data_IF_861419754913
#
_entry.id   IF_861419754913
#
_cell.length_a   1.000
_cell.length_b   1.000
_cell.length_c   1.000
_cell.angle_alpha   90.00
_cell.angle_beta   90.00
_cell.angle_gamma   90.00
#
_symmetry.space_group_name_H-M   'P 1'
#
loop_
_entity.id
_entity.type
_entity.pdbx_description
1 polymer ?
#
# COMPACT_ATOMS: atom_id res chain seq x y z
N UNK A 1 -7.68 -9.24 -4.60
CA UNK A 1 -7.08 -10.63 -4.05
C UNK A 1 -8.18 -11.74 -4.51
N UNK A 2 -9.26 -11.34 -4.38
CA UNK A 2 -9.86 -12.99 -4.39
C UNK A 2 -10.62 -13.15 -5.98
N UNK A 3 -10.50 -11.99 -6.74
CA UNK A 3 -9.78 -12.64 -8.05
C UNK A 3 -8.72 -12.75 -8.74
N UNK A 4 -7.88 -13.30 -7.50
CA UNK A 4 -6.71 -13.74 -8.36
C UNK A 4 -5.77 -12.97 -9.50
N UNK A 5 -6.29 -11.40 -9.49
CA UNK A 5 -5.61 -10.65 -10.49
C UNK A 5 -3.58 -10.66 -9.68
N UNK A 6 -2.39 -11.00 -10.54
CA UNK A 6 -1.52 -10.35 -10.13
C UNK A 6 -1.38 -9.09 -9.65
N UNK A 7 -0.23 -8.37 -8.95
CA UNK A 7 0.02 -7.16 -8.01
C UNK A 7 0.59 -6.17 -9.65
N UNK A 8 0.98 -6.68 -10.42
CA UNK A 8 0.96 -6.21 -11.40
C UNK A 8 0.27 -5.97 -12.67
N UNK A 9 -1.03 -6.73 -12.49
CA UNK A 9 -2.37 -6.30 -14.02
C UNK A 9 -2.49 -4.57 -14.04
N UNK A 10 -3.06 -4.62 -14.63
CA UNK A 10 -3.20 -3.00 -15.47
C UNK A 10 -4.45 -2.48 -14.03
N UNK A 11 -5.49 -3.57 -13.55
CA UNK A 11 -6.30 -3.08 -13.17
C UNK A 11 -5.89 -3.08 -11.26
N UNK A 12 -5.00 -3.81 -11.09
CA UNK A 12 -4.21 -3.98 -10.05
C UNK A 12 -3.59 -2.49 -10.06
N UNK A 13 -3.06 -1.91 -10.77
CA UNK A 13 -1.71 -1.26 -11.18
C UNK A 13 -2.74 0.19 -10.56
N UNK A 14 -4.35 0.39 -11.92
CA UNK A 14 -4.67 1.69 -11.68
C UNK A 14 -5.44 1.74 -10.01
N UNK A 15 -5.53 0.75 -8.93
CA UNK A 15 -5.65 0.57 -7.47
C UNK A 15 -4.36 1.11 -6.51
N UNK A 16 -3.41 0.46 -7.26
CA UNK A 16 -2.29 1.25 -6.66
C UNK A 16 -1.85 2.31 -6.24
N UNK A 17 -2.29 3.14 -7.54
CA UNK A 17 -2.20 4.43 -8.02
C UNK A 17 -3.05 5.60 -6.82
N UNK A 18 -4.23 4.72 -7.32
CA UNK A 18 -5.19 5.65 -6.19
C UNK A 18 -5.14 5.02 -4.75
N UNK A 19 -4.85 3.82 -4.55
CA UNK A 19 -4.11 3.89 -2.88
C UNK A 19 -3.02 5.11 -2.39
N UNK A 20 -1.94 4.86 -3.65
CA UNK A 20 -0.88 6.33 -2.79
C UNK A 20 -1.75 7.14 -3.35
N UNK A 21 -2.35 7.88 -3.88
CA UNK A 21 -3.29 9.49 -3.83
C UNK A 21 -3.86 9.53 -2.27
N UNK A 22 -4.40 8.46 -1.95
CA UNK A 22 -5.21 8.42 -0.22
C UNK A 22 -3.87 8.91 0.60
N UNK A 23 -2.81 7.69 0.50
CA UNK A 23 -1.81 7.75 1.50
C UNK A 23 -1.20 8.75 1.50
N UNK A 24 -0.45 9.22 0.22
CA UNK A 24 0.18 10.88 0.21
C UNK A 24 -0.37 11.63 0.96
N UNK A 25 -2.48 12.12 0.96
CA UNK A 25 -2.71 12.79 0.86
C UNK A 25 -2.99 13.28 2.56
N UNK A 26 -2.63 12.38 3.35
CA UNK A 26 -2.25 12.64 4.70
C UNK A 26 -0.81 12.05 5.84
N UNK A 27 0.16 11.45 4.55
CA UNK A 27 1.18 11.49 4.95
C UNK A 27 2.41 12.46 3.88
N UNK A 28 1.71 12.84 3.25
CA UNK A 28 2.58 14.32 2.44
C UNK A 28 3.60 13.01 1.69
N UNK A 29 4.24 14.14 1.13
CA UNK A 29 5.32 13.19 0.02
C UNK A 29 6.82 12.63 0.67
N UNK A 30 6.86 12.73 1.80
CA UNK A 30 8.16 12.49 2.38
C UNK A 30 9.03 11.22 2.44
N UNK A 31 9.32 10.27 1.81
CA UNK A 31 9.80 9.00 1.79
C UNK A 31 9.88 8.67 3.30
N UNK A 32 11.23 9.44 4.06
CA UNK A 32 11.10 9.09 5.44
C UNK A 32 9.93 8.68 6.35
N UNK A 33 8.89 9.80 5.65
CA UNK A 33 7.67 9.98 6.71
C UNK A 33 6.91 8.34 6.43
N UNK A 34 7.22 8.29 5.11
CA UNK A 34 6.22 6.73 4.84
C UNK A 34 7.14 5.90 5.59
N UNK A 35 8.52 5.95 5.71
CA UNK A 35 8.68 4.26 6.01
C UNK A 35 8.36 4.35 7.77
N UNK A 36 8.89 5.73 8.54
CA UNK A 36 8.10 5.55 9.81
C UNK A 36 6.20 4.90 10.24
N UNK A 37 5.89 5.47 8.75
CA UNK A 37 4.44 5.02 9.06
C UNK A 37 4.58 3.58 9.21
N UNK A 38 4.91 2.65 8.04
CA UNK A 38 4.78 1.35 7.70
C UNK A 38 5.81 0.65 8.89
N UNK A 39 6.64 1.26 9.94
CA UNK A 39 7.07 0.75 10.88
C UNK A 39 6.28 1.03 11.74
N UNK A 40 5.40 1.58 11.84
CA UNK A 40 4.01 2.14 12.71
C UNK A 40 3.28 1.18 13.00
N UNK A 41 2.76 0.81 11.70
CA UNK A 41 1.79 -0.51 11.22
C UNK A 41 1.97 -1.45 11.57
N UNK A 42 3.45 -1.83 11.36
CA UNK A 42 4.43 -2.91 11.74
C UNK A 42 4.39 -3.29 12.98
N UNK A 43 4.81 -2.47 13.86
CA UNK A 43 4.59 -2.53 15.25
C UNK A 43 3.42 -2.35 16.12
N UNK A 44 2.55 -1.89 16.07
CA UNK A 44 1.45 -1.54 16.69
C UNK A 44 0.26 -1.47 15.61
N UNK A 45 -0.17 -3.02 15.02
CA UNK A 45 -1.06 -3.36 14.33
C UNK A 45 -2.64 -2.94 15.05
N UNK A 46 -2.76 -2.66 16.05
CA UNK A 46 -3.95 -1.75 17.04
C UNK A 46 -4.16 -0.47 16.08
N UNK A 47 -2.97 0.06 15.28
CA UNK A 47 -3.41 1.41 14.41
C UNK A 47 -4.35 0.99 13.23
N UNK A 48 -4.06 0.02 13.05
CA UNK A 48 -5.01 -0.80 11.70
C UNK A 48 -6.11 -0.75 12.06
N UNK A 49 -6.91 -1.02 13.46
CA UNK A 49 -7.98 -1.85 13.76
C UNK A 49 -9.40 -0.46 13.34
N UNK A 50 -10.22 -1.15 12.52
CA UNK A 50 -11.64 -0.63 11.97
C UNK A 50 -10.92 0.39 10.66
N UNK A 51 -9.49 -0.28 10.00
CA UNK A 51 -9.68 0.64 8.80
C UNK A 51 -10.02 -0.48 7.42
N UNK A 52 -10.17 -1.92 8.11
CA UNK A 52 -10.69 -2.96 6.86
C UNK A 52 -9.08 -2.91 6.46
N UNK A 53 -7.91 -2.91 6.75
CA UNK A 53 -6.72 -2.94 6.02
C UNK A 53 -6.07 -3.85 6.76
N UNK A 54 -5.84 -5.53 6.52
CA UNK A 54 -5.36 -5.99 6.87
C UNK A 54 -3.85 -6.80 6.27
N UNK A 55 -2.84 -7.15 7.16
CA UNK A 55 -1.80 -7.62 6.43
C UNK A 55 -1.14 -7.89 4.93
N UNK A 56 -2.64 -9.19 4.89
CA UNK A 56 -2.44 -9.63 3.67
C UNK A 56 -2.81 -8.37 2.57
N UNK A 57 -3.48 -7.78 2.73
CA UNK A 57 -3.73 -6.56 1.71
C UNK A 57 -2.76 -5.34 1.53
N UNK A 58 -2.19 -5.31 2.82
CA UNK A 58 -0.59 -4.35 2.73
C UNK A 58 0.25 -4.87 2.48
N UNK A 59 0.49 -6.20 2.01
CA UNK A 59 1.30 -7.07 1.41
C UNK A 59 1.69 -6.79 -0.05
N UNK A 60 0.40 -7.51 -0.36
CA UNK A 60 -0.49 -7.18 -1.75
C UNK A 60 -0.05 -5.60 -2.15
N UNK A 61 -0.72 -4.59 -1.56
CA UNK A 61 -0.46 -3.09 -2.12
C UNK A 61 1.41 -3.12 -2.34
N UNK A 62 1.98 -3.54 -1.11
CA UNK A 62 3.45 -3.39 -1.56
C UNK A 62 3.86 -3.88 -2.84
N UNK A 63 3.43 -4.97 -3.21
CA UNK A 63 4.21 -5.39 -4.11
C UNK A 63 3.45 -5.04 -5.33
N UNK A 64 2.28 -4.57 -5.25
CA UNK A 64 2.13 -3.52 -6.36
C UNK A 64 2.16 -2.02 -6.85
N UNK A 65 2.72 -1.62 -5.77
CA UNK A 65 3.84 -0.70 -5.60
C UNK A 65 5.39 -0.75 -5.72
N UNK A 66 5.83 -1.65 -5.76
CA UNK A 66 7.05 -2.31 -6.14
C UNK A 66 7.49 -2.84 -7.52
N UNK A 67 6.32 -3.61 -8.09
CA UNK A 67 6.00 -3.60 -9.70
C UNK A 67 5.97 -1.85 -10.22
N UNK A 68 5.29 -1.50 -10.33
CA UNK A 68 5.20 0.18 -10.49
C UNK A 68 6.28 0.98 -10.71
N UNK A 69 7.54 0.75 -9.69
CA UNK A 69 8.87 1.33 -9.70
C UNK A 69 9.12 0.51 -10.54
N UNK A 70 9.35 -0.97 -10.93
CA UNK A 70 10.60 -1.41 -11.23
C UNK A 70 10.06 -1.66 -13.28
N UNK A 71 8.96 -1.23 -13.63
CA UNK A 71 8.60 -0.59 -14.81
C UNK A 71 8.85 0.25 -15.47
N UNK A 72 10.29 1.08 -15.18
CA UNK A 72 10.48 2.60 -15.09
C UNK A 72 11.88 2.35 -15.79
#
# INVERSE_FOLDING_TARGET
>A
MEAGAPPESPEVQALVRQWLTYFRSYAGDNPDTHMKIREAHRLEPELMEGSFIDMPLLEYVKQGVAAATSAR
#
